data_IF_211653318631
#
_entry.id   IF_211653318631
#
_cell.length_a   1.000
_cell.length_b   1.000
_cell.length_c   1.000
_cell.angle_alpha   90.00
_cell.angle_beta   90.00
_cell.angle_gamma   90.00
#
_symmetry.space_group_name_H-M   'P 1'
#
loop_
_entity.id
_entity.type
_entity.pdbx_description
1 polymer ?
#
# COMPACT_ATOMS: atom_id res chain seq x y z
N UNK A 1 -2.46 18.00 8.00
CA UNK A 1 -1.80 17.35 6.61
C UNK A 1 -2.19 15.59 7.19
N UNK A 2 -3.41 15.50 6.48
CA UNK A 2 -3.88 14.04 6.63
C UNK A 2 -3.24 13.06 5.41
N UNK A 3 -2.77 11.86 6.00
CA UNK A 3 -2.13 11.15 5.23
C UNK A 3 -3.06 9.88 4.77
N UNK A 4 -3.57 9.04 3.62
CA UNK A 4 -3.72 7.72 3.30
C UNK A 4 -2.74 7.12 2.48
N UNK A 5 -3.17 6.09 2.87
CA UNK A 5 -1.90 4.98 2.22
C UNK A 5 -3.08 3.91 1.81
N UNK A 6 -2.81 3.41 0.38
CA UNK A 6 -3.36 2.33 -0.80
C UNK A 6 -2.53 1.43 -0.31
N UNK A 7 -2.33 0.61 0.58
CA UNK A 7 -1.35 -0.59 0.39
C UNK A 7 -2.18 -2.00 -0.24
N UNK A 8 -1.30 -2.28 -1.30
CA UNK A 8 -1.80 -3.42 -1.64
C UNK A 8 -1.97 -4.93 -1.15
N UNK A 9 -1.24 -5.20 -0.39
CA UNK A 9 -1.12 -6.14 1.41
C UNK A 9 -0.43 -5.56 2.42
N UNK A 10 -0.47 -6.47 3.41
CA UNK A 10 -0.14 -5.96 5.34
C UNK A 10 1.47 -6.14 4.88
N UNK A 11 2.10 -5.28 4.96
CA UNK A 11 3.26 -4.84 4.94
C UNK A 11 3.70 -4.03 4.46
N UNK A 12 3.11 -3.64 3.30
CA UNK A 12 3.31 -2.38 2.12
C UNK A 12 3.39 -0.88 2.81
N UNK A 13 2.25 -0.77 3.75
CA UNK A 13 2.34 0.44 4.64
C UNK A 13 3.54 0.80 5.49
N UNK A 14 4.15 -0.09 6.03
CA UNK A 14 5.52 -0.30 6.27
C UNK A 14 6.58 -0.09 6.33
N UNK A 15 6.60 -1.20 4.65
CA UNK A 15 7.75 -1.08 4.02
C UNK A 15 8.10 0.38 3.50
N UNK A 16 6.74 0.61 2.48
CA UNK A 16 7.04 1.94 2.11
C UNK A 16 6.70 3.28 3.01
N UNK A 17 6.13 3.40 3.73
CA UNK A 17 6.11 4.73 4.38
C UNK A 17 6.38 4.50 6.14
N UNK A 18 6.60 3.71 6.51
CA UNK A 18 6.79 3.39 8.21
C UNK A 18 7.15 4.60 8.84
N UNK A 19 8.42 5.53 8.08
CA UNK A 19 9.29 6.24 8.53
C UNK A 19 8.05 7.75 8.49
N UNK A 20 7.41 7.94 6.96
CA UNK A 20 6.38 9.11 6.57
C UNK A 20 5.09 9.31 7.81
N UNK A 21 4.86 8.18 8.59
CA UNK A 21 3.71 7.93 9.10
C UNK A 21 4.47 8.27 10.54
N UNK A 22 5.55 7.60 10.96
CA UNK A 22 6.10 8.69 12.15
C UNK A 22 6.11 10.25 12.07
N UNK A 23 6.43 10.54 11.18
CA UNK A 23 6.79 11.44 10.77
C UNK A 23 4.62 12.61 10.81
N UNK A 24 3.93 12.07 10.28
CA UNK A 24 3.24 12.57 10.22
C UNK A 24 2.08 12.28 11.57
N UNK A 25 2.75 11.12 12.22
CA UNK A 25 1.87 11.61 13.36
C UNK A 25 2.39 12.44 14.69
N UNK A 26 3.86 12.58 14.83
CA UNK A 26 4.58 13.26 15.79
C UNK A 26 4.22 14.84 15.31
N UNK A 27 3.93 15.32 14.11
CA UNK A 27 2.80 16.22 13.94
C UNK A 27 1.33 16.26 14.03
N UNK A 28 0.80 15.79 14.34
CA UNK A 28 -0.61 15.27 14.68
C UNK A 28 -1.69 15.16 13.90
N UNK A 29 -0.92 14.57 12.65
CA UNK A 29 -2.08 14.28 11.37
C UNK A 29 -2.63 12.82 11.83
N UNK A 30 -3.64 13.15 10.72
CA UNK A 30 -4.32 11.71 11.17
C UNK A 30 -4.03 10.52 9.53
N UNK A 31 -3.92 9.60 10.09
CA UNK A 31 -2.95 8.73 9.18
C UNK A 31 -4.26 7.69 9.02
N UNK A 32 -4.44 7.35 7.81
CA UNK A 32 -5.73 6.03 7.57
C UNK A 32 -4.77 5.48 6.49
N UNK A 33 -5.09 4.18 6.68
CA UNK A 33 -4.50 2.68 5.58
C UNK A 33 -5.79 1.90 5.06
N UNK A 34 -5.51 1.91 3.94
CA UNK A 34 -6.44 0.95 2.86
C UNK A 34 -5.74 -0.16 2.34
N UNK A 35 -6.42 -1.04 2.96
CA UNK A 35 -5.68 -2.51 2.61
C UNK A 35 -6.55 -3.00 1.10
N UNK A 36 -5.89 -3.13 -0.07
CA UNK A 36 -6.82 -3.38 -1.40
C UNK A 36 -6.94 -5.26 -1.43
N UNK A 37 -5.81 -5.80 -0.72
CA UNK A 37 -6.56 -7.09 -0.56
C UNK A 37 -6.27 -7.50 0.76
N UNK A 38 -6.89 -8.85 1.18
CA UNK A 38 -6.66 -9.45 1.99
C UNK A 38 -5.33 -10.38 2.63
N UNK A 39 -4.26 -10.33 1.63
CA UNK A 39 -3.13 -11.02 2.19
C UNK A 39 -3.79 -12.83 2.36
N UNK A 40 -4.55 -13.16 1.30
CA UNK A 40 -5.05 -14.47 1.91
C UNK A 40 -4.36 -15.62 0.69
N UNK A 41 -3.46 -15.39 0.05
CA UNK A 41 -2.78 -16.58 -0.64
C UNK A 41 -2.49 -17.78 -0.16
N UNK A 42 -2.02 -17.81 0.94
CA UNK A 42 -2.13 -18.80 2.10
C UNK A 42 -3.09 -19.33 2.25
N UNK A 43 -4.16 -18.85 2.22
CA UNK A 43 -5.49 -18.67 3.05
C UNK A 43 -5.96 -17.76 4.04
N UNK A 44 -7.03 -18.23 4.37
CA UNK A 44 -7.74 -17.27 5.70
C UNK A 44 -7.16 -16.90 6.79
N UNK A 45 -6.91 -18.44 7.09
CA UNK A 45 -5.64 -18.40 9.01
C UNK A 45 -4.61 -17.52 8.54
N UNK A 46 -3.93 -17.44 7.16
CA UNK A 46 -2.47 -16.32 6.75
C UNK A 46 -2.93 -14.63 6.99
N UNK A 47 -4.11 -14.73 6.17
CA UNK A 47 -5.26 -13.30 6.30
C UNK A 47 -5.23 -13.08 7.27
N UNK A 48 -5.71 -13.54 8.71
CA UNK A 48 -5.77 -13.07 9.85
C UNK A 48 -4.31 -12.91 10.37
N UNK A 49 -3.36 -13.62 9.96
CA UNK A 49 -2.48 -13.44 11.02
C UNK A 49 -1.80 -11.98 10.43
N UNK A 50 -1.52 -11.70 9.48
CA UNK A 50 -1.42 -10.71 8.91
C UNK A 50 -1.88 -9.71 9.28
N UNK A 51 -3.60 -9.53 9.28
CA UNK A 51 -4.23 -8.27 9.84
C UNK A 51 -3.53 -8.12 11.17
N UNK A 52 -3.42 -9.15 12.21
CA UNK A 52 -3.05 -8.79 13.30
C UNK A 52 -1.47 -8.20 13.43
N UNK A 53 -0.63 -8.45 12.78
CA UNK A 53 0.69 -8.05 12.32
C UNK A 53 0.73 -6.58 12.04
N UNK A 54 -0.06 -6.22 11.03
CA UNK A 54 -0.57 -4.70 10.47
C UNK A 54 -0.91 -3.91 11.49
N UNK A 55 -2.05 -4.37 12.28
CA UNK A 55 -2.67 -3.44 13.58
C UNK A 55 -1.87 -3.41 14.37
N UNK A 56 -0.98 -4.03 14.77
CA UNK A 56 0.12 -3.97 15.48
C UNK A 56 0.94 -2.96 15.56
N UNK A 57 1.79 -3.10 14.04
CA UNK A 57 2.66 -2.32 13.74
C UNK A 57 2.03 -0.16 13.58
N UNK A 58 0.86 -0.99 13.30
CA UNK A 58 -0.02 0.81 12.93
C UNK A 58 -0.57 1.30 14.74
N UNK A 59 -0.83 -0.03 15.58
CA UNK A 59 -0.95 0.65 16.82
C UNK A 59 0.55 1.61 17.91
N UNK A 60 1.42 0.41 17.24
CA UNK A 60 2.92 1.03 17.67
C UNK A 60 3.05 2.64 17.08
N UNK A 61 2.70 3.04 15.79
CA UNK A 61 2.80 3.88 15.35
C UNK A 61 1.45 5.15 15.99
N UNK A 62 0.53 4.85 16.57
CA UNK A 62 -0.73 5.53 17.28
C UNK A 62 -1.14 5.63 16.36
N UNK A 63 -1.65 4.90 15.14
CA UNK A 63 -2.71 4.70 14.15
C UNK A 63 -3.99 3.95 14.90
N UNK A 64 -5.10 4.25 15.08
CA UNK A 64 -6.25 3.50 15.86
C UNK A 64 -6.67 2.51 14.86
N UNK A 65 -7.72 1.42 14.82
CA UNK A 65 -8.06 0.66 14.23
C UNK A 65 -9.20 0.74 13.44
N UNK A 66 -9.41 1.91 13.40
CA UNK A 66 -10.73 2.93 13.28
C UNK A 66 -10.39 3.28 11.62
N UNK A 67 -9.09 3.71 11.94
CA UNK A 67 -8.36 4.13 10.83
C UNK A 67 -8.11 3.15 10.37
N UNK A 68 -8.53 1.55 9.69
CA UNK A 68 -7.75 0.66 8.88
C UNK A 68 -8.69 0.25 7.83
N UNK A 69 -8.67 0.48 6.83
CA UNK A 69 -10.05 0.00 6.16
C UNK A 69 -9.51 -1.45 5.33
N UNK A 70 -10.19 -2.07 4.62
CA UNK A 70 -10.27 -3.34 4.40
C UNK A 70 -11.09 -3.22 2.76
N UNK A 71 -10.53 -3.21 1.33
CA UNK A 71 -11.38 -3.58 0.16
C UNK A 71 -11.86 -5.07 0.37
N UNK A 72 -11.23 -5.85 0.64
CA UNK A 72 -11.48 -7.49 0.93
C UNK A 72 -11.43 -8.13 -0.69
N UNK A 73 -10.57 -7.71 -1.12
CA UNK A 73 -10.44 -8.76 -2.81
C UNK A 73 -8.94 -9.63 -1.97
N UNK A 74 -8.96 -10.51 -3.05
CA UNK A 74 -8.07 -11.36 -3.22
C UNK A 74 -6.43 -11.59 -3.58
N UNK A 75 -5.62 -12.16 -2.44
CA UNK A 75 -4.00 -12.20 -3.01
C UNK A 75 -4.23 -13.32 -3.69
N UNK A 76 -3.55 -13.50 -4.91
CA UNK A 76 -3.51 -14.59 -5.37
C UNK A 76 -1.77 -14.61 -5.79
N UNK A 77 -1.34 -13.82 -5.41
CA UNK A 77 0.40 -13.83 -5.62
C UNK A 77 0.51 -13.34 -6.65
N UNK A 78 2.33 -12.87 -6.37
CA UNK A 78 3.02 -11.96 -7.50
C UNK A 78 3.49 -11.43 -8.70
N UNK A 79 3.67 -12.81 -9.55
CA UNK A 79 3.71 -13.01 -10.87
C UNK A 79 2.29 -12.38 -11.68
N UNK A 80 2.57 -10.98 -12.76
CA UNK A 80 1.57 -10.79 -13.22
C UNK A 80 0.31 -12.02 -13.53
N UNK A 81 0.89 -12.65 -14.15
CA UNK A 81 -0.27 -13.85 -14.49
C UNK A 81 -1.22 -14.44 -13.22
N UNK A 82 -1.06 -14.40 -12.37
CA UNK A 82 -1.25 -14.55 -10.62
C UNK A 82 -2.31 -13.81 -9.66
N UNK A 83 -1.68 -12.49 -10.46
CA UNK A 83 -2.36 -11.29 -9.82
C UNK A 83 -3.62 -10.89 -9.99
N UNK A 84 -4.44 -10.93 -8.79
CA UNK A 84 -5.85 -10.40 -8.63
C UNK A 84 -6.30 -9.12 -9.07
N UNK A 85 -5.46 -8.72 -8.75
CA UNK A 85 -5.70 -7.07 -9.03
C UNK A 85 -5.16 -6.70 -10.52
N UNK A 86 -4.54 -7.19 -11.28
CA UNK A 86 -3.91 -7.32 -12.07
C UNK A 86 -5.32 -7.81 -13.64
N UNK A 87 -5.75 -8.60 -13.12
CA UNK A 87 -7.10 -9.23 -13.76
C UNK A 87 -8.13 -8.60 -13.67
N UNK A 88 -8.61 -8.11 -12.41
CA UNK A 88 -9.29 -7.08 -11.95
C UNK A 88 -9.36 -5.71 -12.51
N UNK A 89 -8.06 -5.45 -12.80
CA UNK A 89 -8.10 -3.81 -13.79
C UNK A 89 -8.44 -4.63 -15.09
N UNK A 90 -8.17 -5.33 -15.68
CA UNK A 90 -8.19 -6.18 -16.99
C UNK A 90 -9.63 -6.71 -18.07
N UNK A 91 -10.55 -6.90 -16.49
CA UNK A 91 -11.83 -7.31 -16.45
C UNK A 91 -12.88 -6.25 -17.49
N UNK A 92 -13.73 -6.69 -18.17
CA UNK A 92 -15.17 -5.98 -17.74
C UNK A 92 -15.49 -5.02 -16.62
N UNK A 93 -16.22 -4.14 -16.23
CA UNK A 93 -16.76 -3.08 -15.36
C UNK A 93 -17.16 -4.03 -14.53
N UNK A 94 -18.15 -4.55 -14.76
CA UNK A 94 -19.23 -5.41 -13.86
C UNK A 94 -19.14 -6.98 -14.30
N UNK A 95 -18.06 -7.40 -14.59
CA UNK A 95 -17.33 -8.91 -14.72
C UNK A 95 -16.88 -9.41 -12.84
N UNK A 96 -18.03 -9.86 -12.75
CA UNK A 96 -17.52 -11.21 -11.06
C UNK A 96 -16.31 -11.35 -11.30
N UNK A 97 -15.61 -11.53 -10.35
CA UNK A 97 -13.98 -12.80 -10.52
C UNK A 97 -14.60 -13.41 -9.16
N UNK A 98 -13.70 -14.56 -9.24
CA UNK A 98 -13.45 -15.66 -8.24
C UNK A 98 -12.16 -15.50 -7.85
N UNK A 99 -11.39 -15.91 -6.75
CA UNK A 99 -10.58 -16.45 -6.12
C UNK A 99 -10.62 -17.79 -5.45
N UNK A 100 -9.96 -18.73 -5.29
CA UNK A 100 -9.46 -19.88 -4.60
C UNK A 100 -10.22 -19.62 -3.13
N UNK A 101 -10.29 -18.61 -2.56
CA UNK A 101 -11.01 -18.32 -1.12
C UNK A 101 -12.52 -18.01 -0.65
N UNK A 102 -12.54 -17.33 -2.25
CA UNK A 102 -13.82 -16.54 -2.18
C UNK A 102 -14.22 -15.85 -3.57
N UNK A 103 -15.62 -15.70 -3.58
CA UNK A 103 -16.41 -14.99 -4.98
C UNK A 103 -17.00 -13.47 -4.22
N UNK A 104 -16.70 -13.54 -3.22
CA UNK A 104 -17.13 -11.67 -2.19
C UNK A 104 -16.17 -11.02 -1.72
N UNK A 105 -16.31 -9.61 -1.91
CA UNK A 105 -15.57 -9.46 -0.77
C UNK A 105 -15.41 -10.04 0.74
N UNK A 106 -14.83 -10.03 1.61
CA UNK A 106 -14.77 -10.02 3.45
C UNK A 106 -13.80 -8.86 4.05
N UNK A 107 -13.79 -9.34 5.25
CA UNK A 107 -12.69 -8.74 6.04
C UNK A 107 -12.05 -9.94 6.75
N UNK A 108 -10.48 -9.51 7.04
CA UNK A 108 -9.74 -11.22 7.39
C UNK A 108 -9.93 -11.61 8.74
N UNK A 109 -11.03 -10.87 9.72
CA UNK A 109 -11.66 -11.19 11.06
C UNK A 109 -13.00 -10.78 10.81
N UNK A 110 -13.81 -10.32 12.22
CA UNK A 110 -14.98 -10.21 11.60
C UNK A 110 -15.18 -8.90 11.97
N UNK A 111 -15.08 -7.98 10.81
CA UNK A 111 -15.26 -6.94 10.56
C UNK A 111 -15.89 -5.91 9.48
N UNK A 112 -15.74 -5.41 8.51
CA UNK A 112 -16.69 -4.75 7.52
C UNK A 112 -15.62 -4.29 6.92
N UNK A 113 -15.75 -4.83 5.54
CA UNK A 113 -15.23 -3.66 4.37
C UNK A 113 -15.00 -2.66 3.80
N UNK A 114 -14.95 -1.71 3.38
CA UNK A 114 -15.35 -0.70 2.49
C UNK A 114 -16.59 -0.87 2.35
N UNK A 115 -16.60 -1.88 1.36
CA UNK A 115 -17.90 -2.11 0.45
C UNK A 115 -19.16 -2.11 1.47
N UNK A 116 -18.94 -2.90 2.30
CA UNK A 116 -20.23 -3.38 3.58
C UNK A 116 -20.21 -1.88 4.47
N UNK A 117 -19.32 -1.47 4.77
CA UNK A 117 -19.50 0.40 5.14
C UNK A 117 -20.38 0.70 4.38
N UNK A 118 -20.02 1.00 3.19
CA UNK A 118 -20.66 2.32 2.31
C UNK A 118 -22.25 1.21 1.65
N UNK A 119 -22.44 0.44 2.05
CA UNK A 119 -23.16 -0.41 1.16
C UNK A 119 -24.27 -1.25 2.39
N UNK A 120 -24.24 -1.50 3.16
CA UNK A 120 -24.33 -2.21 4.42
C UNK A 120 -24.27 -4.09 3.79
N UNK A 121 -23.00 -4.10 2.89
CA UNK A 121 -23.44 -5.76 2.71
C UNK A 121 -22.02 -6.13 1.83
N UNK A 122 -21.40 -6.86 1.91
CA UNK A 122 -20.55 -8.00 1.17
C UNK A 122 -21.01 -7.71 -0.27
N UNK A 123 -20.10 -7.63 -1.34
CA UNK A 123 -20.63 -7.81 -2.18
C UNK A 123 -19.24 -8.91 -3.56
N UNK A 124 -20.21 -8.96 -4.57
CA UNK A 124 -18.88 -9.70 -5.72
C UNK A 124 -17.73 -8.35 -6.02
N UNK A 125 -16.62 -9.53 -6.35
CA UNK A 125 -15.59 -8.88 -6.77
C UNK A 125 -15.67 -8.18 -8.11
N UNK A 126 -15.96 -7.13 -8.64
CA UNK A 126 -15.75 -6.33 -9.87
C UNK A 126 -15.19 -5.07 -9.79
N UNK A 127 -14.71 -4.84 -10.67
CA UNK A 127 -13.53 -3.79 -11.08
C UNK A 127 -14.85 -2.38 -10.88
N UNK A 128 -15.82 -2.30 -11.51
CA UNK A 128 -17.01 -1.23 -11.10
C UNK A 128 -16.67 -0.82 -9.53
N UNK A 129 -17.13 -2.13 -8.74
CA UNK A 129 -16.80 -1.99 -7.24
C UNK A 129 -16.06 -1.56 -6.52
N UNK A 130 -14.91 -2.08 -7.11
CA UNK A 130 -13.26 -1.39 -6.51
C UNK A 130 -13.26 -0.03 -6.90
N UNK A 131 -13.67 0.58 -7.68
CA UNK A 131 -13.51 1.73 -8.17
C UNK A 131 -14.72 2.58 -7.21
N UNK A 132 -15.83 1.89 -7.07
CA UNK A 132 -16.72 2.82 -6.17
C UNK A 132 -16.25 3.19 -4.66
N UNK A 133 -15.73 2.04 -4.47
CA UNK A 133 -15.25 1.73 -2.79
C UNK A 133 -13.99 2.62 -2.87
N UNK A 134 -13.21 3.04 -3.73
CA UNK A 134 -12.32 3.55 -3.99
C UNK A 134 -12.32 4.66 -4.05
N UNK A 135 -13.26 5.54 -4.59
CA UNK A 135 -13.74 7.05 -4.63
C UNK A 135 -14.72 7.64 -3.13
N UNK A 136 -15.29 6.03 -2.62
CA UNK A 136 -15.65 6.64 -1.56
C UNK A 136 -14.72 7.05 0.06
N UNK A 137 -13.93 6.46 -0.27
CA UNK A 137 -12.98 6.33 0.67
C UNK A 137 -12.23 7.86 0.45
N UNK A 138 -12.20 8.05 -0.61
CA UNK A 138 -11.37 9.69 -0.78
C UNK A 138 -12.29 10.37 0.03
N UNK A 139 -13.35 10.36 -0.97
CA UNK A 139 -14.80 11.41 -0.24
C UNK A 139 -14.87 11.43 0.91
N UNK A 140 -14.89 10.33 2.10
CA UNK A 140 -14.98 10.16 3.08
C UNK A 140 -13.74 10.51 3.90
N UNK A 141 -12.85 10.46 3.63
CA UNK A 141 -11.57 10.52 4.45
C UNK A 141 -10.82 12.20 3.90
N UNK A 142 -11.20 12.76 2.86
CA UNK A 142 -10.33 13.83 2.11
C UNK A 142 -9.10 14.31 2.56
N UNK A 143 -8.05 13.13 2.56
CA UNK A 143 -6.50 13.14 2.66
C UNK A 143 -5.82 14.50 2.09
N UNK A 144 -5.08 15.22 2.60
CA UNK A 144 -4.25 16.23 1.99
C UNK A 144 -2.84 15.30 1.13
N UNK A 145 -2.80 14.36 1.41
CA UNK A 145 -2.03 13.38 0.91
C UNK A 145 -2.38 11.86 1.11
N UNK A 146 -2.19 11.38 -0.35
CA UNK A 146 -2.64 10.14 -0.94
C UNK A 146 -1.27 9.45 -1.11
N UNK A 147 -0.81 8.58 -0.81
CA UNK A 147 0.18 7.45 -1.14
C UNK A 147 -0.35 6.06 -1.71
N UNK A 148 0.18 5.94 -2.96
CA UNK A 148 -0.24 4.88 -3.97
C UNK A 148 1.11 3.87 -3.87
N UNK A 149 0.99 2.52 -4.61
CA UNK A 149 1.94 1.80 -5.08
C UNK A 149 2.41 2.12 -6.63
N UNK A 150 4.07 2.14 -6.51
CA UNK A 150 4.52 2.68 -7.95
C UNK A 150 3.94 1.91 -9.06
N UNK A 151 3.49 2.16 -10.24
CA UNK A 151 3.19 1.90 -11.68
C UNK A 151 4.01 0.77 -12.27
N UNK A 152 5.01 1.40 -11.77
CA UNK A 152 6.70 0.42 -12.15
C UNK A 152 6.90 -0.38 -11.32
N UNK A 153 6.07 -1.22 -10.07
CA UNK A 153 6.33 -1.94 -9.17
C UNK A 153 6.46 -3.52 -9.79
N UNK A 154 7.17 -4.24 -10.07
CA UNK A 154 7.19 -5.92 -10.09
C UNK A 154 6.13 -6.28 -9.81
N UNK A 155 5.23 -6.13 -8.27
CA UNK A 155 4.19 -6.93 -8.12
C UNK A 155 3.16 -6.70 -9.19
N UNK A 156 2.90 -7.65 -9.19
CA UNK A 156 1.68 -7.05 -10.23
C UNK A 156 0.27 -6.43 -9.95
N UNK A 157 -0.14 -6.62 -8.34
CA UNK A 157 -0.86 -6.01 -7.67
C UNK A 157 -1.01 -4.60 -7.29
N UNK A 158 0.27 -4.27 -6.94
CA UNK A 158 1.17 -3.09 -6.84
C UNK A 158 0.75 -2.36 -8.12
N UNK A 159 1.69 -2.94 -9.33
CA UNK A 159 1.24 -2.36 -10.35
C UNK A 159 -0.33 -1.89 -10.81
N UNK A 160 -1.47 -3.06 -10.46
CA UNK A 160 -2.68 -2.70 -10.88
C UNK A 160 -3.53 -1.79 -10.09
N UNK A 161 -3.23 -1.65 -8.54
CA UNK A 161 -3.55 -0.66 -7.78
C UNK A 161 -3.18 0.68 -7.88
N UNK A 162 -1.71 0.75 -8.46
CA UNK A 162 -1.58 2.34 -9.43
C UNK A 162 -2.53 2.86 -10.33
N UNK A 163 -2.88 1.55 -11.13
CA UNK A 163 -3.54 1.91 -12.58
C UNK A 163 -5.06 1.77 -12.19
N UNK A 164 -5.48 1.36 -11.32
CA UNK A 164 -6.70 1.11 -10.46
C UNK A 164 -7.56 2.52 -9.56
N UNK A 165 -6.12 3.21 -8.86
CA UNK A 165 -6.23 4.47 -8.47
C UNK A 165 -6.61 5.44 -9.70
N UNK A 166 -5.56 5.65 -10.58
CA UNK A 166 -5.69 6.44 -11.58
C UNK A 166 -6.56 6.68 -12.22
N UNK A 167 -7.47 5.36 -12.71
CA UNK A 167 -8.74 5.08 -13.63
C UNK A 167 -9.82 5.39 -12.62
N UNK A 168 -9.79 5.66 -11.54
CA UNK A 168 -10.55 5.81 -9.84
C UNK A 168 -10.84 7.88 -9.88
N UNK A 169 -9.69 8.36 -10.67
CA UNK A 169 -9.58 9.52 -11.03
C UNK A 169 -9.26 10.04 -9.66
N UNK A 170 -8.91 9.73 -8.40
CA UNK A 170 -8.77 9.52 -6.76
C UNK A 170 -7.10 10.55 -6.70
N UNK A 171 -5.92 10.59 -7.73
CA UNK A 171 -5.15 10.93 -7.29
C UNK A 171 -5.33 12.04 -7.92
N UNK A 172 -6.19 12.59 -8.68
CA UNK A 172 -6.35 13.72 -9.48
C UNK A 172 -7.24 14.71 -8.19
N UNK A 173 -8.44 14.32 -7.42
CA UNK A 173 -8.99 14.49 -6.31
C UNK A 173 -8.13 15.07 -5.05
N UNK A 174 -6.97 15.14 -5.41
CA UNK A 174 -6.57 14.78 -3.33
C UNK A 174 -5.04 16.30 -4.13
N UNK A 175 -4.78 16.99 -3.02
CA UNK A 175 -4.26 17.89 -2.94
C UNK A 175 -2.82 17.03 -3.37
N UNK A 176 -2.17 16.67 -3.19
CA UNK A 176 -0.81 15.73 -3.28
C UNK A 176 -1.17 14.27 -3.05
N UNK A 177 -0.73 13.93 -4.48
CA UNK A 177 -0.69 12.06 -4.69
C UNK A 177 0.56 12.02 -4.95
N UNK A 178 1.41 10.93 -4.12
CA UNK A 178 3.08 10.22 -4.48
C UNK A 178 2.73 8.53 -4.48
N UNK A 179 3.74 8.52 -4.98
CA UNK A 179 3.84 6.58 -5.20
C UNK A 179 5.07 6.06 -4.34
N UNK A 180 4.72 5.15 -3.77
CA UNK A 180 5.79 3.90 -2.88
C UNK A 180 6.13 3.14 -3.95
N UNK A 181 7.81 2.21 -4.00
CA UNK A 181 7.93 1.24 -4.76
C UNK A 181 8.81 0.65 -3.59
N UNK A 182 8.14 -1.11 -3.80
CA UNK A 182 8.32 -2.17 -3.09
C UNK A 182 9.30 -2.91 -3.64
N UNK A 183 8.58 -3.32 -5.13
CA UNK A 183 9.44 -4.72 -5.75
C UNK A 183 10.44 -3.40 -7.03
N UNK A 184 11.27 -3.14 -7.10
CA UNK A 184 12.31 -2.22 -7.97
C UNK A 184 12.92 -3.38 -9.29
N UNK A 185 12.27 -4.71 -9.47
CA UNK A 185 12.88 -5.86 -10.05
C UNK A 185 12.27 -7.22 -10.00
N UNK A 186 12.83 -8.07 -11.00
CA UNK A 186 12.23 -9.63 -11.09
C UNK A 186 13.07 -9.78 -9.80
N UNK A 187 13.81 -9.80 -9.17
CA UNK A 187 15.03 -10.53 -7.82
C UNK A 187 14.67 -9.07 -6.64
N UNK A 188 14.56 -9.94 -5.75
CA UNK A 188 14.44 -8.65 -3.97
C UNK A 188 15.47 -8.05 -3.88
N UNK A 189 16.36 -7.48 -4.98
CA UNK A 189 17.48 -6.49 -5.03
C UNK A 189 17.40 -5.41 -4.74
N UNK A 190 16.52 -4.66 -4.89
CA UNK A 190 15.83 -3.37 -4.85
C UNK A 190 14.86 -3.56 -3.77
N UNK A 191 14.58 -2.41 -2.40
CA UNK A 191 15.84 -1.51 -2.07
C UNK A 191 17.24 -2.42 -2.04
N UNK A 192 18.75 -2.36 -2.35
CA UNK A 192 19.93 -2.64 -2.20
C UNK A 192 20.19 -2.55 -0.22
N UNK A 193 21.09 -3.23 0.41
CA UNK A 193 21.43 -3.52 1.42
C UNK A 193 21.46 -2.33 2.17
N UNK A 194 21.09 -2.11 3.52
CA UNK A 194 20.90 -0.06 3.56
C UNK A 194 22.64 0.24 4.19
N UNK A 195 23.52 -0.71 3.90
CA UNK A 195 24.80 -0.35 4.20
C UNK A 195 25.16 0.20 2.37
N UNK A 196 24.24 -0.15 1.56
CA UNK A 196 24.34 0.69 -0.17
C UNK A 196 23.60 1.79 -0.26
N UNK A 197 23.89 2.63 -1.01
CA UNK A 197 22.78 4.05 -1.58
C UNK A 197 21.80 3.34 -2.51
N UNK A 198 21.02 3.76 -2.53
CA UNK A 198 19.41 3.66 -3.12
C UNK A 198 19.76 4.15 -4.67
N UNK A 199 19.72 2.98 -5.74
CA UNK A 199 20.19 3.83 -7.06
C UNK A 199 19.13 3.26 -7.20
N UNK A 200 18.93 4.11 -8.67
CA UNK A 200 17.57 3.51 -10.14
C UNK A 200 17.09 2.07 -10.10
N UNK A 201 16.19 1.64 -9.50
CA UNK A 201 15.42 0.19 -10.18
C UNK A 201 15.57 0.05 -11.48
N UNK A 202 15.99 -1.32 -11.80
CA UNK A 202 16.13 -1.93 -12.98
C UNK A 202 14.55 -1.23 -14.00
N UNK A 203 13.68 -1.46 -13.28
CA UNK A 203 12.49 -1.54 -13.67
C UNK A 203 11.71 0.43 -14.16
N UNK A 204 12.59 0.81 -13.00
CA UNK A 204 12.20 2.42 -13.04
C UNK A 204 12.00 3.58 -14.70
N UNK A 205 11.89 4.35 -15.03
CA UNK A 205 12.79 5.17 -15.84
C UNK A 205 13.42 6.05 -15.17
N UNK A 206 14.71 6.78 -15.55
CA UNK A 206 15.23 7.20 -15.16
C UNK A 206 14.50 8.69 -15.22
N UNK A 207 13.98 9.48 -15.61
CA UNK A 207 13.23 10.47 -15.66
C UNK A 207 12.32 10.65 -14.21
N UNK A 208 11.51 9.17 -13.95
CA UNK A 208 11.03 8.85 -12.60
C UNK A 208 11.79 9.01 -11.40
N UNK A 209 13.14 8.48 -11.51
CA UNK A 209 13.49 8.48 -10.39
C UNK A 209 14.55 9.61 -10.14
N UNK A 210 14.83 10.46 -11.29
CA UNK A 210 15.06 12.02 -10.96
C UNK A 210 14.37 12.86 -10.34
N UNK A 211 12.91 12.90 -10.40
CA UNK A 211 11.69 13.52 -9.74
C UNK A 211 11.71 13.16 -8.25
N UNK A 212 12.04 11.81 -7.97
CA UNK A 212 11.70 11.33 -6.85
C UNK A 212 11.86 12.10 -5.66
N UNK A 213 10.93 11.95 -4.73
CA UNK A 213 11.07 13.22 -3.47
C UNK A 213 11.25 12.08 -2.19
N UNK A 214 12.77 12.79 -1.81
CA UNK A 214 13.07 11.90 -0.61
C UNK A 214 13.50 12.32 1.02
N UNK A 215 12.60 11.34 1.47
CA UNK A 215 12.09 12.09 2.89
C UNK A 215 13.34 11.53 4.02
N UNK A 216 13.74 12.05 4.83
CA UNK A 216 15.25 11.46 5.29
C UNK A 216 14.70 11.15 7.23
N UNK A 217 14.67 10.26 7.51
CA UNK A 217 14.56 9.45 8.71
C UNK A 217 15.78 9.54 9.62
N UNK A 218 15.52 9.84 11.24
CA UNK A 218 16.18 10.14 12.26
C UNK A 218 16.52 8.82 12.77
N UNK A 219 18.05 8.30 12.84
CA UNK A 219 17.90 7.25 13.98
C UNK A 219 17.53 6.08 14.71
N UNK A 220 16.38 7.31 15.43
CA UNK A 220 15.02 6.67 16.26
C UNK A 220 13.95 6.03 15.14
N UNK A 221 14.08 7.01 14.50
CA UNK A 221 12.88 6.70 12.95
C UNK A 221 13.26 5.69 12.45
N UNK A 222 14.84 5.42 11.86
CA UNK A 222 14.90 4.02 11.37
C UNK A 222 15.10 3.03 12.42
N UNK A 223 15.21 2.70 13.05
CA UNK A 223 15.17 1.57 14.66
C UNK A 223 13.98 1.70 14.66
N UNK A 224 12.88 2.13 14.74
CA UNK A 224 11.20 1.63 14.94
C UNK A 224 10.96 1.48 13.64
N UNK A 225 11.06 1.91 12.85
CA UNK A 225 10.94 1.35 11.69
C UNK A 225 11.24 -0.50 11.13
N UNK A 226 12.60 -0.43 11.97
CA UNK A 226 13.33 -2.24 11.89
C UNK A 226 12.31 -2.59 12.52
N UNK A 227 12.14 -2.46 13.79
CA UNK A 227 11.62 -2.84 14.84
C UNK A 227 9.79 -3.27 13.96
N UNK A 228 9.18 -2.33 13.30
CA UNK A 228 7.89 -2.17 12.85
C UNK A 228 7.70 -3.23 11.64
N UNK A 229 8.79 -3.52 11.37
CA UNK A 229 9.44 -4.67 10.21
C UNK A 229 8.74 -6.08 10.87
N UNK A 230 9.76 -6.27 11.86
CA UNK A 230 10.08 -7.14 12.77
C UNK A 230 8.87 -8.05 13.18
N UNK A 231 7.40 -7.25 13.14
CA UNK A 231 6.42 -7.62 13.66
C UNK A 231 5.53 -8.30 12.71
N UNK A 232 6.11 -8.36 11.20
CA UNK A 232 5.52 -8.95 9.98
C UNK A 232 5.98 -10.52 10.38
N UNK A 233 5.57 -11.41 11.12
CA UNK A 233 6.50 -12.44 11.13
C UNK A 233 6.03 -13.76 10.17
N UNK A 234 4.66 -13.32 9.93
CA UNK A 234 4.63 -14.21 9.32
C UNK A 234 4.82 -13.84 7.08
N UNK A 235 5.92 -12.77 6.76
CA UNK A 235 6.02 -12.61 5.68
C UNK A 235 8.21 -12.32 5.89
N UNK A 236 8.22 -12.68 7.19
CA UNK A 236 9.78 -12.25 7.63
C UNK A 236 10.21 -14.15 7.46
N UNK A 237 10.28 -15.20 6.46
CA UNK A 237 10.87 -16.17 6.34
C UNK A 237 12.42 -16.24 6.23
N UNK A 238 13.07 -16.59 7.08
CA UNK A 238 15.02 -16.19 7.07
C UNK A 238 15.53 -16.34 5.96
N UNK A 239 15.23 -16.60 4.69
CA UNK A 239 15.67 -16.20 3.41
C UNK A 239 15.03 -14.73 2.88
N UNK A 240 13.81 -14.35 3.06
CA UNK A 240 13.12 -13.13 3.17
C UNK A 240 13.85 -11.87 3.43
N UNK A 241 14.17 -11.84 5.12
CA UNK A 241 14.81 -11.12 6.12
C UNK A 241 15.83 -9.66 5.90
N UNK A 242 16.57 -10.29 4.67
CA UNK A 242 17.33 -9.28 4.42
C UNK A 242 16.46 -8.59 3.14
N UNK A 243 15.44 -8.54 2.38
CA UNK A 243 14.91 -7.80 1.79
C UNK A 243 14.02 -7.09 2.73
N UNK A 244 13.17 -7.35 3.30
CA UNK A 244 12.27 -6.72 3.97
C UNK A 244 13.00 -5.21 4.97
N UNK A 245 13.90 -5.92 5.56
CA UNK A 245 15.01 -4.75 6.54
C UNK A 245 15.94 -4.10 5.62
N UNK A 246 15.66 -4.07 4.56
CA UNK A 246 16.55 -3.25 3.42
C UNK A 246 15.66 -2.36 3.80
N UNK A 247 14.12 -1.76 3.83
CA UNK A 247 13.23 -0.74 3.91
C UNK A 247 13.77 -0.08 5.04
N UNK A 248 14.31 -0.24 6.50
CA UNK A 248 14.95 0.17 7.28
C UNK A 248 16.15 1.63 7.17
N UNK A 249 15.97 1.88 6.15
CA UNK A 249 17.29 3.00 6.31
C UNK A 249 16.97 4.51 6.18
N UNK A 250 17.91 4.99 5.90
CA UNK A 250 18.24 6.79 6.37
C UNK A 250 16.88 7.59 5.59
N UNK A 251 16.40 7.13 5.19
CA UNK A 251 15.96 7.60 3.89
C UNK A 251 14.47 6.98 3.27
N UNK A 252 13.12 7.65 3.25
CA UNK A 252 11.69 6.87 2.31
C UNK A 252 11.73 7.61 1.08
N UNK A 253 11.66 7.09 -0.03
CA UNK A 253 11.79 7.18 -1.38
C UNK A 253 10.36 7.52 -1.78
N UNK A 254 9.48 8.88 -2.12
CA UNK A 254 8.36 8.85 -3.46
C UNK A 254 8.29 9.37 -4.65
N UNK A 255 7.53 9.51 -5.46
CA UNK A 255 7.48 9.38 -6.75
C UNK A 255 6.35 10.39 -6.99
N UNK A 256 6.49 11.23 -7.72
CA UNK A 256 5.50 12.29 -7.89
C UNK A 256 4.41 11.17 -8.74
N UNK A 257 3.08 11.56 -9.11
CA UNK A 257 1.87 10.78 -9.70
C UNK A 257 1.42 11.93 -10.61
N UNK A 258 1.83 11.87 -11.76
CA UNK A 258 1.57 13.46 -12.57
C UNK A 258 -0.21 13.86 -13.01
N UNK A 259 -0.70 13.49 -12.33
CA UNK A 259 -2.00 13.46 -12.22
C UNK A 259 -2.66 14.32 -10.91
N UNK A 260 -1.39 14.45 -10.36
CA UNK A 260 -1.68 15.52 -9.23
C UNK A 260 -1.58 17.19 -9.84
N UNK A 261 -2.70 18.06 -9.19
CA UNK A 261 -2.30 19.21 -10.08
C UNK A 261 -1.81 20.71 -9.42
N UNK A 262 -1.16 19.98 -8.46
CA UNK A 262 -0.61 20.65 -7.66
C UNK A 262 0.97 20.91 -7.44
N UNK A 263 2.11 21.83 -7.61
CA UNK A 263 3.64 21.93 -7.31
C UNK A 263 3.41 21.00 -5.71
N UNK A 264 4.43 20.30 -5.74
CA UNK A 264 4.51 19.25 -4.24
C UNK A 264 5.30 20.24 -3.40
N UNK A 265 4.63 20.80 -2.46
CA UNK A 265 5.26 21.61 -1.48
C UNK A 265 5.91 20.44 -0.29
N UNK A 266 7.17 20.18 -0.54
CA UNK A 266 8.12 19.28 0.09
C UNK A 266 8.30 19.73 1.18
N UNK A 267 8.33 21.43 1.75
CA UNK A 267 8.33 21.42 3.17
C UNK A 267 7.26 21.42 4.17
N UNK A 268 6.15 20.25 3.72
CA UNK A 268 5.04 19.94 4.13
C UNK A 268 5.22 18.63 4.52
N UNK A 269 6.24 17.64 3.56
CA UNK A 269 6.81 16.42 4.19
C UNK A 269 8.03 16.46 5.01
#
# INVERSE_FOLDING_TARGET
MDLMILAPHQDDEILGAGGLIQICKSRGASVRVVFATNGDRQGRGVARHRYDESRNALAMLGVPESNIYYFGYADTGMRPSHSFLLRLLHSPMDKPLTSPISSTTYHPVDGRTVRNLRTGREGPLTKEMFLLDLAWCIAECSPNLLLIPNRWDAHGDHAALAALAEAAGVCAAVPTCLSFLIHGGDDLHWPPRVSKPCECPPLLPVEVWASRVAVPLSIEQQRLKRQLIGTFLSQCPQELNGFLYAFARKEEVFFPVPSSTHEIDISVL
#
